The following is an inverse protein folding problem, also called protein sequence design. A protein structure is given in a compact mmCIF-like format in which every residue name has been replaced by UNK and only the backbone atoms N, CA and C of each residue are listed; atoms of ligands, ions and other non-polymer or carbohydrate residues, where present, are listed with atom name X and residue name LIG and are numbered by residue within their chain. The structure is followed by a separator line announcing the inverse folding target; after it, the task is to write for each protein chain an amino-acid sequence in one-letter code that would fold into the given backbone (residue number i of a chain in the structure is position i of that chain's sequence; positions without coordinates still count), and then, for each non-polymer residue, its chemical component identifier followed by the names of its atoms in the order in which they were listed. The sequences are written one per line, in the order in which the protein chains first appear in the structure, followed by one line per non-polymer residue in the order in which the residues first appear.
data_IF_447911648728
#
_entry.id   IF_447911648728
#
_cell.length_a   1.000
_cell.length_b   1.000
_cell.length_c   1.000
_cell.angle_alpha   90.00
_cell.angle_beta   90.00
_cell.angle_gamma   90.00
#
_symmetry.space_group_name_H-M   'P 1'
#
loop_
_entity.id
_entity.type
_entity.pdbx_description
1 polymer ?
#
# COMPACT_ATOMS: atom_id res chain seq x y z
N UNK A 1 -16.51 -5.38 -7.99
CA UNK A 1 -16.84 -3.58 -8.17
C UNK A 1 -17.39 -3.35 -9.66
N UNK A 2 -17.96 -3.08 -10.57
CA UNK A 2 -18.07 -2.77 -12.05
C UNK A 2 -17.00 -2.09 -12.89
N UNK A 3 -17.07 -0.62 -11.95
CA UNK A 3 -16.19 0.48 -12.58
C UNK A 3 -14.84 -0.17 -12.69
N UNK A 4 -14.36 -0.39 -11.16
CA UNK A 4 -12.81 -0.71 -11.23
C UNK A 4 -12.66 -1.66 -12.03
N UNK A 5 -13.29 -2.73 -12.74
CA UNK A 5 -13.03 -4.35 -13.60
C UNK A 5 -13.27 -3.25 -14.60
N UNK A 6 -13.94 -2.36 -15.39
CA UNK A 6 -13.69 -1.62 -16.32
C UNK A 6 -12.26 -0.81 -16.74
N UNK A 7 -12.08 -0.22 -15.91
CA UNK A 7 -11.12 0.88 -15.46
C UNK A 7 -9.63 -0.54 -15.83
N UNK A 8 -9.98 -1.72 -15.17
CA UNK A 8 -8.94 -2.56 -15.61
C UNK A 8 -8.88 -2.83 -16.52
N UNK A 9 -9.84 -3.71 -16.92
CA UNK A 9 -9.79 -4.05 -18.41
C UNK A 9 -9.24 -2.97 -19.66
N UNK A 10 -9.77 -1.91 -19.83
CA UNK A 10 -9.39 -0.92 -20.21
C UNK A 10 -8.10 -0.52 -20.50
N UNK A 11 -7.28 -0.50 -19.02
CA UNK A 11 -5.82 -0.42 -18.66
C UNK A 11 -5.18 -1.72 -19.84
N UNK A 12 -5.60 -2.79 -19.04
CA UNK A 12 -4.81 -4.13 -19.76
C UNK A 12 -5.14 -4.23 -21.59
N UNK A 13 -6.06 -3.98 -21.75
CA UNK A 13 -6.43 -3.88 -23.52
C UNK A 13 -5.45 -2.85 -24.20
N UNK A 14 -4.94 -1.51 -23.51
CA UNK A 14 -3.84 -0.76 -24.21
C UNK A 14 -2.72 -0.68 -23.28
N UNK A 15 -2.69 -1.58 -22.76
CA UNK A 15 -1.04 -1.43 -22.08
C UNK A 15 -0.75 -0.46 -21.25
N UNK A 16 -1.71 0.33 -20.54
CA UNK A 16 -1.34 1.72 -20.52
C UNK A 16 -1.42 1.73 -18.41
N UNK A 17 -1.25 -0.05 -18.12
CA UNK A 17 -1.48 -0.05 -16.63
C UNK A 17 -0.30 1.01 -15.99
N UNK A 18 0.85 0.93 -16.49
CA UNK A 18 1.67 1.51 -15.59
C UNK A 18 1.57 3.30 -15.48
N UNK A 19 0.90 3.94 -16.57
CA UNK A 19 0.63 5.23 -16.59
C UNK A 19 -0.63 5.44 -15.44
N UNK A 20 -1.30 4.43 -15.58
CA UNK A 20 -3.20 5.05 -14.89
C UNK A 20 -2.92 4.59 -13.50
N UNK A 21 -2.22 3.55 -12.91
CA UNK A 21 -2.33 2.70 -11.96
C UNK A 21 -1.87 3.72 -10.57
N UNK A 22 -1.50 5.10 -10.30
CA UNK A 22 -1.10 5.90 -9.68
C UNK A 22 -2.59 7.48 -10.22
N UNK A 23 -2.37 7.90 -8.82
CA UNK A 23 -3.16 8.83 -8.64
C UNK A 23 -4.41 8.89 -9.73
N UNK A 24 -5.20 7.93 -9.67
CA UNK A 24 -6.33 7.33 -10.92
C UNK A 24 -7.47 8.31 -9.96
N UNK A 25 -7.45 8.70 -8.99
CA UNK A 25 -8.26 9.35 -8.22
C UNK A 25 -8.42 11.05 -8.83
N UNK A 26 -7.43 11.20 -9.59
CA UNK A 26 -7.67 12.67 -10.58
C UNK A 26 -7.98 12.58 -11.58
N UNK A 27 -8.34 11.39 -12.36
CA UNK A 27 -8.71 11.56 -13.72
C UNK A 27 -10.21 10.60 -13.50
N UNK A 28 -10.17 9.33 -13.01
CA UNK A 28 -11.25 8.74 -12.28
C UNK A 28 -12.50 9.23 -11.72
N UNK A 29 -13.59 9.87 -11.85
CA UNK A 29 -14.37 10.40 -10.96
C UNK A 29 -15.51 9.25 -10.37
N UNK A 30 -15.65 8.38 -10.50
CA UNK A 30 -15.99 7.17 -9.56
C UNK A 30 -15.35 7.30 -8.53
N UNK A 31 -13.79 7.13 -8.93
CA UNK A 31 -12.83 6.43 -7.39
C UNK A 31 -12.52 7.77 -6.94
N UNK A 32 -12.58 8.98 -6.85
CA UNK A 32 -12.60 10.75 -6.45
C UNK A 32 -13.66 10.78 -5.26
N UNK A 33 -15.10 10.37 -6.12
CA UNK A 33 -16.56 10.33 -5.46
C UNK A 33 -16.13 9.24 -4.58
N UNK A 34 -15.71 8.16 -5.24
CA UNK A 34 -15.82 6.93 -3.83
C UNK A 34 -14.60 7.24 -2.36
N UNK A 35 -13.91 7.94 -3.01
CA UNK A 35 -12.89 8.63 -1.67
C UNK A 35 -13.14 9.95 -1.10
N UNK A 36 -13.92 10.87 -1.74
CA UNK A 36 -14.50 11.95 -0.69
C UNK A 36 -15.77 12.36 -0.51
N UNK A 37 -16.63 10.98 -0.91
CA UNK A 37 -18.15 10.83 0.12
C UNK A 37 -18.45 9.60 0.61
N UNK A 38 -16.82 8.75 1.15
CA UNK A 38 -17.10 7.76 1.67
C UNK A 38 -16.91 8.47 3.46
N UNK A 39 -17.89 8.57 4.42
CA UNK A 39 -17.63 8.94 5.28
C UNK A 39 -16.47 8.28 6.12
N UNK A 40 -16.82 7.03 6.41
CA UNK A 40 -16.16 6.09 7.33
C UNK A 40 -14.58 6.38 6.40
N UNK A 41 -14.50 6.24 5.54
CA UNK A 41 -12.60 6.65 4.81
C UNK A 41 -12.34 7.86 5.49
N UNK A 42 -13.17 8.63 5.39
CA UNK A 42 -12.22 10.08 5.71
C UNK A 42 -12.30 10.26 7.38
N UNK A 43 -13.16 9.76 8.50
CA UNK A 43 -13.21 9.40 10.00
C UNK A 43 -11.90 8.47 9.98
N UNK A 44 -11.94 7.69 9.25
CA UNK A 44 -10.86 6.59 9.80
C UNK A 44 -9.19 7.45 9.39
N UNK A 45 -9.36 8.07 8.43
CA UNK A 45 -8.00 9.05 7.98
C UNK A 45 -7.77 9.79 8.75
N UNK A 46 -8.96 10.99 9.32
CA UNK A 46 -8.65 11.56 10.83
C UNK A 46 -7.99 11.66 11.64
N UNK A 47 -8.84 10.32 12.31
CA UNK A 47 -8.73 9.70 13.72
C UNK A 47 -6.80 8.98 13.83
N UNK A 48 -6.89 7.97 12.31
CA UNK A 48 -5.19 7.86 12.46
C UNK A 48 -4.69 8.93 12.43
N UNK A 49 -4.32 9.77 11.48
CA UNK A 49 -3.68 11.47 11.62
C UNK A 49 -3.86 12.34 12.76
N UNK A 50 -4.59 12.18 13.39
CA UNK A 50 -5.00 13.01 14.82
C UNK A 50 -5.45 14.16 14.34
N UNK A 51 -5.89 14.94 13.29
CA UNK A 51 -6.61 16.08 12.54
C UNK A 51 -7.73 15.68 12.10
N UNK A 52 -8.41 17.25 11.86
CA UNK A 52 -9.64 17.38 11.59
C UNK A 52 -9.74 17.29 9.98
N UNK A 53 -8.18 17.73 9.59
CA UNK A 53 -8.34 17.81 7.92
C UNK A 53 -7.53 16.97 7.35
N UNK A 54 -7.69 15.93 6.08
CA UNK A 54 -6.70 15.43 5.31
C UNK A 54 -6.95 15.60 3.80
N UNK A 55 -5.89 15.34 3.42
CA UNK A 55 -6.14 15.32 1.78
C UNK A 55 -5.38 14.25 1.43
N UNK A 56 -6.25 13.46 0.23
CA UNK A 56 -5.03 12.53 -0.44
C UNK A 56 -4.48 12.95 -1.70
N UNK A 57 -3.19 12.44 -1.13
CA UNK A 57 -1.71 12.61 -1.90
C UNK A 57 -1.74 12.03 -3.13
N UNK A 58 -2.07 10.79 -2.81
CA UNK A 58 -1.91 9.66 -4.15
C UNK A 58 -3.27 8.69 -4.05
N UNK A 59 -3.08 7.53 -5.01
CA UNK A 59 -3.95 6.44 -5.05
C UNK A 59 -3.24 5.31 -6.11
N UNK A 60 -2.71 4.37 -5.59
CA UNK A 60 -2.09 3.55 -6.06
C UNK A 60 -2.89 1.89 -6.12
N UNK A 61 -2.63 1.63 -7.15
CA UNK A 61 -3.57 -0.18 -7.19
C UNK A 61 -2.35 -0.87 -7.66
N UNK A 62 -2.78 -1.61 -6.66
CA UNK A 62 -1.60 -3.20 -6.23
C UNK A 62 -2.29 -4.30 -6.64
N UNK A 63 -2.36 -4.68 -7.81
CA UNK A 63 -2.97 -6.08 -8.56
C UNK A 63 -2.08 -6.94 -8.72
N UNK A 64 -2.48 -8.05 -8.44
CA UNK A 64 -1.93 -9.40 -8.14
C UNK A 64 -2.58 -10.27 -9.13
N UNK A 65 -1.66 -10.77 -10.85
CA UNK A 65 -2.25 -11.26 -11.56
C UNK A 65 -1.98 -13.19 -10.68
N UNK A 66 -3.49 -14.00 -10.99
CA UNK A 66 -2.83 -15.34 -10.37
C UNK A 66 -1.89 -15.77 -11.20
N UNK A 67 -1.13 -16.54 -10.09
CA UNK A 67 0.25 -17.23 -10.26
C UNK A 67 1.63 -16.16 -10.88
N UNK A 68 1.28 -15.06 -10.55
CA UNK A 68 2.43 -14.35 -10.76
C UNK A 68 3.57 -14.34 -9.43
N UNK A 69 4.80 -14.56 -10.11
CA UNK A 69 5.79 -14.50 -9.52
C UNK A 69 6.10 -12.76 -8.76
N UNK A 70 5.33 -12.19 -9.00
CA UNK A 70 6.01 -10.20 -8.59
C UNK A 70 5.49 -10.57 -7.33
N UNK A 71 6.19 -9.37 -6.16
CA UNK A 71 6.11 -9.58 -4.82
C UNK A 71 6.43 -8.15 -4.33
N UNK A 72 6.86 -7.80 -2.98
CA UNK A 72 6.79 -6.89 -2.14
C UNK A 72 7.78 -7.10 -1.41
N UNK A 73 9.22 -6.85 -1.63
CA UNK A 73 10.08 -7.80 -0.18
C UNK A 73 9.22 -6.51 0.68
N UNK A 74 10.21 -6.83 2.50
CA UNK A 74 9.62 -6.05 3.67
C UNK A 74 10.00 -4.52 3.34
N UNK A 75 9.26 -3.63 3.30
CA UNK A 75 9.75 -1.90 2.94
C UNK A 75 9.16 -1.31 4.03
N UNK A 76 8.94 -0.09 4.16
CA UNK A 76 8.24 0.99 4.41
C UNK A 76 7.72 2.20 3.70
N UNK A 77 6.61 2.27 3.32
CA UNK A 77 5.91 3.49 2.29
C UNK A 77 6.31 4.45 2.80
N UNK A 78 7.04 5.40 3.92
CA UNK A 78 7.78 6.56 4.07
C UNK A 78 9.24 6.41 3.51
N UNK A 79 9.45 5.23 2.52
CA UNK A 79 10.97 5.89 1.62
C UNK A 79 10.83 6.42 0.56
N UNK A 80 9.45 6.81 -0.04
CA UNK A 80 9.24 7.38 -1.12
C UNK A 80 8.21 8.82 -0.58
N UNK A 81 7.18 8.48 0.01
CA UNK A 81 6.59 9.69 0.63
C UNK A 81 7.24 11.26 1.65
N UNK A 82 7.93 11.03 2.51
CA UNK A 82 8.46 11.23 3.10
C UNK A 82 7.86 12.02 4.62
N UNK A 83 6.39 11.40 4.40
CA UNK A 83 5.49 12.11 5.15
C UNK A 83 5.71 12.58 6.81
N UNK A 84 6.84 11.09 7.24
CA UNK A 84 6.47 10.55 8.67
C UNK A 84 5.36 10.18 9.56
N UNK A 85 4.97 10.60 10.30
CA UNK A 85 3.39 10.46 11.14
C UNK A 85 2.56 11.18 10.49
N UNK A 86 2.52 12.16 9.27
CA UNK A 86 1.48 13.25 8.94
C UNK A 86 1.12 12.29 7.68
N UNK A 87 1.22 11.33 7.26
CA UNK A 87 0.43 10.22 6.19
C UNK A 87 0.39 9.02 6.63
N UNK A 88 -1.34 8.45 6.30
CA UNK A 88 -1.16 7.33 6.33
C UNK A 88 -1.74 6.50 5.23
N UNK A 89 -1.72 5.20 5.40
CA UNK A 89 -2.31 4.68 4.01
C UNK A 89 -3.27 4.30 4.10
N UNK A 90 -4.33 3.99 3.78
CA UNK A 90 -5.77 2.74 3.38
C UNK A 90 -5.71 1.93 2.42
N UNK A 91 -5.80 0.26 2.81
CA UNK A 91 -5.52 0.07 2.13
C UNK A 91 -7.20 -0.56 1.88
N UNK A 92 -7.58 -0.45 0.54
CA UNK A 92 -9.07 -0.76 -0.10
C UNK A 92 -9.47 -2.36 -0.76
N UNK A 93 -9.82 -3.15 -0.31
CA UNK A 93 -9.68 -4.42 -1.03
C UNK A 93 -10.78 -4.04 -2.23
N UNK A 94 -10.47 -4.20 -3.15
CA UNK A 94 -11.74 -4.31 -4.59
C UNK A 94 -11.93 -5.83 -4.82
N UNK A 95 -11.12 -6.74 -4.55
CA UNK A 95 -11.20 -8.24 -4.96
C UNK A 95 -11.21 -9.05 -3.67
N UNK A 96 -11.55 -9.79 -3.61
CA UNK A 96 -11.36 -10.88 -2.02
C UNK A 96 -10.09 -11.09 -1.73
N UNK A 97 -10.17 -11.00 -0.79
CA UNK A 97 -8.24 -11.22 -0.39
C UNK A 97 -8.47 -12.35 0.52
N UNK A 98 -7.97 -13.48 0.30
CA UNK A 98 -7.20 -14.74 0.79
C UNK A 98 -6.01 -14.69 1.40
N UNK A 99 -5.68 -15.71 2.17
CA UNK A 99 -4.04 -15.94 2.56
C UNK A 99 -3.68 -16.51 1.19
N UNK A 100 -4.42 -17.53 0.23
CA UNK A 100 -3.62 -17.61 -1.03
C UNK A 100 -3.63 -16.51 -2.03
N UNK A 101 -4.10 -15.62 -2.15
CA UNK A 101 -4.16 -14.38 -3.05
C UNK A 101 -2.86 -13.58 -2.85
N UNK A 102 -1.71 -13.53 -2.29
CA UNK A 102 -1.19 -12.35 -1.62
C UNK A 102 -1.56 -11.70 -0.67
N UNK A 103 -2.25 -11.66 0.29
CA UNK A 103 -2.38 -10.46 1.01
C UNK A 103 -1.16 -9.42 1.19
N UNK A 104 -1.34 -8.42 1.75
CA UNK A 104 -0.58 -7.70 2.55
C UNK A 104 0.12 -8.02 4.04
N UNK A 105 0.80 -8.39 4.39
CA UNK A 105 1.45 -8.76 5.83
C UNK A 105 2.05 -7.77 6.24
N UNK A 106 1.73 -7.54 7.68
CA UNK A 106 2.13 -5.62 8.27
C UNK A 106 3.26 -6.67 9.34
N UNK A 107 4.47 -6.19 9.82
CA UNK A 107 5.10 -6.33 11.22
C UNK A 107 4.67 -5.41 12.12
N UNK A 108 4.22 -6.73 13.48
CA UNK A 108 3.28 -5.80 13.93
C UNK A 108 4.64 -4.98 14.81
N UNK A 109 3.62 -3.46 15.12
CA UNK A 109 4.49 -2.65 16.15
C UNK A 109 5.63 -2.05 15.32
N UNK A 110 6.04 -2.09 13.91
CA UNK A 110 7.15 -1.76 13.02
C UNK A 110 7.20 -0.38 12.51
N UNK A 111 6.08 0.45 12.71
CA UNK A 111 5.86 1.90 12.74
C UNK A 111 6.46 2.82 13.87
N UNK A 112 6.61 2.13 15.12
CA UNK A 112 7.19 2.48 16.26
C UNK A 112 9.01 2.38 15.77
N UNK A 113 9.76 1.73 15.02
CA UNK A 113 11.01 1.58 14.69
C UNK A 113 11.55 3.20 14.13
N UNK A 114 10.73 4.08 13.57
CA UNK A 114 11.11 4.77 12.49
C UNK A 114 11.07 3.93 11.26
N UNK A 115 12.54 5.22 10.66
CA UNK A 115 12.72 4.86 9.64
C UNK A 115 13.87 3.91 8.96
N UNK A 116 13.27 2.25 9.21
CA UNK A 116 14.92 1.66 8.94
C UNK A 116 15.37 1.38 7.69
N UNK A 117 17.00 1.07 7.75
CA UNK A 117 17.63 1.17 6.25
C UNK A 117 17.04 0.70 5.15
N UNK A 118 17.01 1.07 4.21
CA UNK A 118 17.06 -0.18 3.09
C UNK A 118 17.54 0.06 2.14
N UNK A 119 17.94 -0.91 1.76
CA UNK A 119 19.02 -1.63 0.65
C UNK A 119 18.49 -1.72 -0.74
N UNK A 120 18.95 -0.54 -2.07
CA UNK A 120 18.40 -0.87 -3.41
C UNK A 120 19.19 -2.14 -3.76
N UNK A 121 18.39 -3.21 -4.53
CA UNK A 121 18.75 -4.12 -5.24
C UNK A 121 18.05 -4.39 -6.46
N UNK A 122 18.23 -4.10 -7.66
CA UNK A 122 17.27 -3.87 -8.81
C UNK A 122 17.78 -5.40 -9.51
N UNK A 123 18.69 -6.47 -8.99
CA UNK A 123 18.83 -7.98 -9.45
C UNK A 123 17.44 -8.42 -9.48
N UNK A 124 16.46 -8.33 -8.45
CA UNK A 124 15.47 -8.78 -8.88
C UNK A 124 14.24 -8.30 -8.98
N UNK A 125 14.43 -9.25 -10.85
CA UNK A 125 12.93 -8.20 -11.27
C UNK A 125 11.63 -8.36 -11.19
N UNK A 126 11.80 -9.28 -10.14
CA UNK A 126 9.91 -9.65 -9.49
C UNK A 126 9.82 -9.21 -8.13
N UNK A 127 10.63 -8.47 -7.87
CA UNK A 127 10.25 -7.26 -6.41
C UNK A 127 9.97 -5.66 -7.26
N UNK A 128 8.07 -5.44 -7.70
CA UNK A 128 8.12 -3.85 -7.75
C UNK A 128 8.00 -3.12 -6.80
N UNK A 129 9.05 -2.88 -6.05
CA UNK A 129 9.21 -1.86 -5.56
C UNK A 129 9.99 -1.12 -6.58
N UNK A 130 10.01 0.09 -6.61
CA UNK A 130 10.38 1.15 -7.66
C UNK A 130 12.52 1.05 -7.71
N UNK A 131 13.20 0.63 -6.68
CA UNK A 131 14.17 0.44 -6.58
C UNK A 131 14.61 -0.89 -6.07
N UNK A 132 14.05 -1.45 -6.35
CA UNK A 132 14.17 -3.16 -5.85
C UNK A 132 14.20 -3.50 -4.70
N UNK A 133 14.17 -2.19 -3.51
CA UNK A 133 14.81 -2.31 -1.90
C UNK A 133 14.41 -3.01 -0.99
N UNK A 134 14.99 -3.59 -0.30
CA UNK A 134 14.62 -4.69 0.65
C UNK A 134 15.02 -4.17 2.25
N UNK A 135 14.57 -4.27 3.47
CA UNK A 135 15.40 -4.18 4.74
C UNK A 135 15.86 -5.49 5.20
N UNK A 136 17.49 -5.04 5.21
CA UNK A 136 17.74 -6.14 5.71
C UNK A 136 17.37 -7.07 7.18
N UNK A 137 17.77 -8.45 6.92
CA UNK A 137 17.26 -9.00 8.61
C UNK A 137 18.18 -8.82 9.78
N UNK A 138 19.20 -7.84 9.60
CA UNK A 138 20.12 -8.07 10.78
C UNK A 138 19.62 -6.43 11.48
N UNK A 139 18.51 -5.93 10.61
CA UNK A 139 18.14 -4.13 11.44
C UNK A 139 17.51 -5.19 12.92
N UNK A 140 18.08 -4.07 13.55
CA UNK A 140 17.61 -4.03 14.87
C UNK A 140 15.65 -4.61 15.33
N UNK A 141 15.62 -5.70 15.60
CA UNK A 141 13.52 -5.33 15.81
C UNK A 141 14.19 -5.53 17.13
N UNK A 142 13.20 -4.17 17.72
CA UNK A 142 13.04 -3.98 19.39
C UNK A 142 12.07 -5.41 19.38
N UNK A 143 12.77 -6.37 20.52
CA UNK A 143 12.01 -7.87 21.52
C UNK A 143 10.97 -6.87 21.67
N UNK A 144 9.57 -6.67 21.24
CA UNK A 144 8.05 -6.65 22.43
C UNK A 144 8.28 -7.72 22.89
N UNK A 145 8.63 -8.01 24.28
CA UNK A 145 8.75 -8.52 25.15
C UNK A 145 6.99 -8.30 25.97
N UNK A 146 5.97 -9.44 25.62
CA UNK A 146 4.80 -9.02 25.97
C UNK A 146 3.92 -9.42 25.49
N UNK A 147 3.70 -10.10 24.25
CA UNK A 147 2.30 -10.51 23.69
C UNK A 147 1.97 -11.77 23.26
N UNK A 148 2.90 -12.63 24.02
CA UNK A 148 3.09 -14.74 23.40
C UNK A 148 2.16 -14.74 24.80
N UNK A 149 1.37 -14.74 25.56
CA UNK A 149 0.62 -15.26 26.63
C UNK A 149 -0.78 -15.30 26.51
N UNK A 150 -1.48 -16.03 26.13
CA UNK A 150 -3.32 -15.76 25.86
C UNK A 150 -3.53 -15.64 24.38
N UNK A 151 -3.89 -16.63 23.03
CA UNK A 151 -4.87 -16.68 22.70
C UNK A 151 -4.85 -18.29 22.24
#
# INVERSE_FOLDING_TARGET
MPKYESFRRYCEEKQLWSEYRFKSHVFLPWLHNLLVKNERLQEMSRELLCTDHTVIWSTDWCVKPRSSPQHFTWHQDSTYSKFGLNGCTLWLAFSHVKASSGPILYRRFSQRMGQLKHVEDASDSSNLLAFGQYIPEDEPTPLILGCLDEM
#
